data_IF_659510168453
#
_entry.id   IF_659510168453
#
_cell.length_a   1.000
_cell.length_b   1.000
_cell.length_c   1.000
_cell.angle_alpha   90.00
_cell.angle_beta   90.00
_cell.angle_gamma   90.00
#
_symmetry.space_group_name_H-M   'P 1'
#
loop_
_entity.id
_entity.type
_entity.pdbx_description
1 polymer ?
#
# COMPACT_ATOMS: atom_id res chain seq x y z
N UNK A 1 -16.36 10.12 -45.71
CA UNK A 1 -16.24 10.20 -44.51
C UNK A 1 -14.80 9.74 -44.38
N UNK A 2 -13.70 10.60 -44.14
CA UNK A 2 -12.78 9.99 -43.96
C UNK A 2 -12.42 9.05 -42.88
N UNK A 3 -12.31 7.63 -42.69
CA UNK A 3 -11.55 6.56 -41.75
C UNK A 3 -10.86 7.66 -40.45
N UNK A 4 -10.25 8.42 -40.85
CA UNK A 4 -9.26 9.29 -40.29
C UNK A 4 -10.11 10.12 -39.35
N UNK A 5 -11.24 10.95 -40.13
CA UNK A 5 -12.12 11.87 -39.27
C UNK A 5 -12.65 11.15 -38.00
N UNK A 6 -13.26 10.17 -38.49
CA UNK A 6 -14.03 9.01 -37.79
C UNK A 6 -13.43 9.09 -36.47
N UNK A 7 -11.93 8.10 -36.25
CA UNK A 7 -10.95 8.38 -35.65
C UNK A 7 -10.55 9.53 -34.52
N UNK A 8 -10.55 10.91 -35.38
CA UNK A 8 -10.19 11.59 -34.42
C UNK A 8 -11.74 12.39 -33.39
N UNK A 9 -12.80 11.60 -34.11
CA UNK A 9 -13.73 12.07 -33.47
C UNK A 9 -14.23 10.71 -32.21
N UNK A 10 -13.32 9.60 -32.79
CA UNK A 10 -14.28 8.58 -31.57
C UNK A 10 -13.50 8.46 -30.59
N UNK A 11 -11.99 8.47 -30.53
CA UNK A 11 -11.01 8.53 -29.70
C UNK A 11 -11.59 9.47 -28.30
N UNK A 12 -11.27 11.06 -28.38
CA UNK A 12 -11.94 12.13 -27.43
C UNK A 12 -13.22 11.62 -26.44
N UNK A 13 -14.20 10.91 -27.10
CA UNK A 13 -15.52 10.72 -27.08
C UNK A 13 -15.38 9.74 -25.85
N UNK A 14 -14.69 8.58 -26.36
CA UNK A 14 -14.47 7.57 -25.87
C UNK A 14 -13.72 7.59 -24.37
N UNK A 15 -12.33 8.66 -24.53
CA UNK A 15 -12.08 9.26 -23.74
C UNK A 15 -13.06 9.66 -22.12
N UNK A 16 -13.51 10.85 -22.71
CA UNK A 16 -14.82 11.75 -22.07
C UNK A 16 -15.95 10.67 -21.29
N UNK A 17 -16.25 9.50 -21.94
CA UNK A 17 -17.34 8.52 -21.47
C UNK A 17 -16.52 7.86 -20.60
N UNK A 18 -15.25 7.53 -20.84
CA UNK A 18 -14.66 6.46 -19.69
C UNK A 18 -13.92 7.17 -18.25
N UNK A 19 -14.22 8.64 -18.47
CA UNK A 19 -13.79 9.86 -17.37
C UNK A 19 -14.83 9.79 -16.56
N UNK A 20 -16.13 9.96 -17.15
CA UNK A 20 -17.15 10.07 -16.40
C UNK A 20 -18.07 8.89 -15.93
N UNK A 21 -17.65 7.51 -16.94
CA UNK A 21 -18.49 6.50 -15.88
C UNK A 21 -16.94 6.04 -14.87
N UNK A 22 -15.72 6.04 -14.54
CA UNK A 22 -15.18 6.43 -13.71
C UNK A 22 -15.62 7.84 -12.33
N UNK A 23 -16.41 8.71 -12.99
CA UNK A 23 -16.53 9.46 -12.08
C UNK A 23 -18.25 9.02 -11.10
N UNK A 24 -18.71 8.54 -12.21
CA UNK A 24 -19.87 8.01 -11.90
C UNK A 24 -20.20 6.85 -11.00
N UNK A 25 -18.86 5.56 -11.16
CA UNK A 25 -18.76 4.59 -10.40
C UNK A 25 -17.83 5.10 -8.96
N UNK A 26 -17.39 5.86 -8.99
CA UNK A 26 -16.47 6.41 -7.90
C UNK A 26 -16.91 7.02 -6.98
N UNK A 27 -17.95 8.14 -7.42
CA UNK A 27 -19.50 8.40 -6.39
C UNK A 27 -20.25 7.13 -5.95
N UNK A 28 -21.08 6.39 -6.45
CA UNK A 28 -21.65 5.38 -6.17
C UNK A 28 -20.90 4.89 -5.48
N UNK A 29 -19.69 4.40 -5.43
CA UNK A 29 -18.69 3.58 -4.22
C UNK A 29 -18.83 4.22 -3.22
N UNK A 30 -18.91 5.64 -2.90
CA UNK A 30 -18.62 6.05 -1.98
C UNK A 30 -20.06 6.41 -1.32
N UNK A 31 -21.32 6.34 -1.81
CA UNK A 31 -22.40 6.64 -1.31
C UNK A 31 -23.16 5.31 -0.99
N UNK A 32 -22.87 3.58 -1.72
CA UNK A 32 -23.06 2.64 -1.40
C UNK A 32 -22.32 2.26 -0.33
N UNK A 33 -20.79 2.14 0.47
CA UNK A 33 -19.90 2.04 0.86
C UNK A 33 -19.60 2.75 1.99
N UNK A 34 -20.46 2.47 3.51
CA UNK A 34 -20.33 3.56 4.60
C UNK A 34 -18.69 3.75 5.09
N UNK A 35 -18.05 4.79 5.58
CA UNK A 35 -16.74 4.73 5.70
C UNK A 35 -17.07 3.70 7.37
N UNK A 36 -16.37 3.09 7.44
CA UNK A 36 -16.31 2.41 9.28
C UNK A 36 -15.15 2.80 9.46
N UNK A 37 -14.64 3.53 10.87
CA UNK A 37 -14.64 3.75 12.01
C UNK A 37 -13.21 2.67 12.11
N UNK A 38 -11.76 2.68 12.17
CA UNK A 38 -10.60 1.95 12.03
C UNK A 38 -10.77 1.21 13.72
N UNK A 39 -11.15 -0.07 13.82
CA UNK A 39 -11.30 -0.10 15.35
C UNK A 39 -10.01 0.29 15.71
N UNK A 40 -9.72 0.66 17.32
CA UNK A 40 -8.21 0.96 17.08
C UNK A 40 -8.67 0.34 18.71
N UNK A 41 -7.09 -0.71 19.15
CA UNK A 41 -7.01 -1.00 20.44
C UNK A 41 -6.62 -0.02 21.50
N UNK A 42 -7.15 -0.28 22.43
CA UNK A 42 -6.99 0.63 23.87
C UNK A 42 -5.88 0.14 24.54
N UNK A 43 -4.17 1.00 24.13
CA UNK A 43 -3.30 0.30 24.53
C UNK A 43 -2.43 1.55 24.71
N UNK A 44 -2.96 2.82 25.38
CA UNK A 44 -2.72 3.94 25.67
C UNK A 44 -1.66 3.97 27.04
N UNK A 45 -1.78 2.87 27.86
CA UNK A 45 -0.75 2.39 28.86
C UNK A 45 0.39 1.42 28.37
N UNK A 46 0.45 1.08 27.13
CA UNK A 46 1.40 0.11 26.43
C UNK A 46 0.41 -1.24 26.28
N UNK A 47 1.23 -1.95 25.84
CA UNK A 47 1.12 -3.41 25.33
C UNK A 47 1.47 -4.38 26.04
N UNK A 48 1.01 -5.42 26.98
CA UNK A 48 0.96 -6.18 28.15
C UNK A 48 1.48 -7.31 27.63
N UNK A 49 2.22 -7.87 28.24
CA UNK A 49 2.76 -9.00 28.14
C UNK A 49 2.35 -10.30 27.71
N UNK A 50 0.81 -10.52 27.87
CA UNK A 50 0.04 -11.60 26.69
C UNK A 50 -0.40 -11.16 25.43
N UNK A 51 0.35 -10.08 25.23
CA UNK A 51 -0.48 -8.99 23.79
C UNK A 51 0.87 -9.11 23.20
N UNK A 52 1.71 -9.71 23.36
CA UNK A 52 2.93 -9.21 22.82
C UNK A 52 2.89 -9.51 21.23
N UNK A 53 3.42 -8.11 20.93
CA UNK A 53 3.06 -7.75 19.36
C UNK A 53 4.27 -8.02 18.40
N UNK A 54 4.06 -8.22 17.21
CA UNK A 54 5.53 -8.39 15.83
C UNK A 54 4.55 -7.46 14.93
N UNK A 55 5.16 -6.37 15.00
CA UNK A 55 5.05 -5.45 13.28
C UNK A 55 6.25 -6.19 12.20
N UNK A 56 5.53 -6.76 11.36
CA UNK A 56 6.16 -7.54 10.07
C UNK A 56 6.12 -6.78 9.16
N UNK A 57 7.39 -6.27 8.41
CA UNK A 57 7.62 -5.75 7.54
C UNK A 57 7.89 -6.51 6.30
N UNK A 58 6.85 -7.01 5.00
CA UNK A 58 7.56 -7.31 4.15
C UNK A 58 8.52 -6.58 3.26
N UNK A 59 9.25 -7.15 2.81
CA UNK A 59 10.78 -6.45 2.12
C UNK A 59 11.40 -7.51 1.01
N UNK A 60 11.67 -6.77 0.21
CA UNK A 60 12.47 -7.53 -0.82
C UNK A 60 13.93 -6.63 -0.56
N UNK A 61 15.19 -7.68 -0.64
CA UNK A 61 16.83 -7.48 -0.37
C UNK A 61 17.29 -6.96 -2.09
N UNK A 62 17.27 -5.58 -2.29
CA UNK A 62 17.38 -5.30 -3.59
C UNK A 62 18.86 -5.31 -4.24
N UNK A 63 19.24 -4.13 -2.70
CA UNK A 63 20.98 -3.96 -3.04
C UNK A 63 21.56 -3.48 -1.25
N UNK A 64 22.44 -3.53 -1.18
CA UNK A 64 23.67 -2.90 0.06
C UNK A 64 23.12 -1.63 0.50
N UNK A 65 22.45 -0.60 -0.39
CA UNK A 65 22.36 0.56 0.06
C UNK A 65 20.59 0.61 0.34
N UNK A 66 19.86 -0.51 -0.33
CA UNK A 66 18.45 -0.95 -0.37
C UNK A 66 18.48 -1.32 1.41
N UNK A 67 19.48 -2.42 1.35
CA UNK A 67 18.87 -2.76 3.21
C UNK A 67 19.90 -1.64 4.15
N UNK A 68 19.88 -0.66 4.00
CA UNK A 68 20.75 0.36 4.92
C UNK A 68 19.38 0.91 5.50
N UNK A 69 19.01 1.57 4.19
CA UNK A 69 17.87 2.54 3.94
C UNK A 69 16.11 1.55 4.81
N UNK A 70 16.29 0.32 4.71
CA UNK A 70 14.89 -0.75 5.50
C UNK A 70 15.86 -0.64 7.34
N UNK A 71 16.91 -0.67 7.76
CA UNK A 71 17.51 -0.66 8.80
C UNK A 71 16.82 0.52 9.56
N UNK A 72 17.56 1.61 8.78
CA UNK A 72 16.79 3.12 8.92
C UNK A 72 15.80 3.19 9.25
N UNK A 73 14.63 2.67 8.55
CA UNK A 73 13.40 2.70 8.75
C UNK A 73 12.77 1.87 9.74
N UNK A 74 13.32 0.61 10.30
CA UNK A 74 13.20 -0.38 10.91
C UNK A 74 13.42 0.58 12.51
N UNK A 75 14.81 1.27 12.62
CA UNK A 75 15.41 1.94 13.67
C UNK A 75 14.55 3.36 13.64
N UNK A 76 13.63 4.08 12.70
CA UNK A 76 13.10 5.19 13.05
C UNK A 76 11.94 4.89 13.59
N UNK A 77 10.66 3.82 13.03
CA UNK A 77 9.40 3.17 13.86
C UNK A 77 9.51 2.56 15.40
N UNK A 78 11.12 1.45 16.15
CA UNK A 78 11.06 1.16 16.76
C UNK A 78 11.45 2.55 17.70
N UNK A 79 12.41 3.50 17.74
CA UNK A 79 12.41 4.56 18.26
C UNK A 79 11.24 5.57 18.48
N UNK A 80 10.44 5.82 17.35
CA UNK A 80 8.74 6.33 17.90
C UNK A 80 8.20 5.70 18.17
N UNK A 81 7.95 3.89 18.44
CA UNK A 81 7.50 3.45 18.83
C UNK A 81 7.71 2.55 19.93
N UNK A 82 8.48 2.96 21.18
CA UNK A 82 9.27 1.96 22.32
C UNK A 82 7.88 1.58 23.05
N UNK A 83 8.04 -0.30 23.06
CA UNK A 83 7.38 -0.60 23.72
C UNK A 83 7.94 -2.19 24.26
N UNK A 84 8.17 -2.27 25.55
CA UNK A 84 8.64 -3.86 25.91
C UNK A 84 8.46 -5.14 25.22
N UNK A 85 6.84 -4.96 25.07
CA UNK A 85 5.83 -5.92 24.43
C UNK A 85 6.05 -5.85 22.97
N UNK A 86 6.85 -4.89 22.40
CA UNK A 86 6.11 -4.24 20.74
C UNK A 86 7.38 -4.87 20.29
N UNK A 87 7.77 -5.71 19.20
CA UNK A 87 9.18 -6.14 18.09
C UNK A 87 8.71 -5.70 16.86
N UNK A 88 9.90 -5.81 15.90
CA UNK A 88 9.93 -5.31 15.04
C UNK A 88 10.57 -6.35 13.94
N UNK A 89 10.34 -6.81 13.07
CA UNK A 89 10.92 -7.70 11.73
C UNK A 89 10.71 -7.18 10.40
N UNK A 90 11.53 -7.51 9.97
CA UNK A 90 11.38 -7.26 8.35
C UNK A 90 11.28 -8.50 7.79
N UNK A 91 10.24 -9.35 6.84
CA UNK A 91 9.91 -10.37 6.34
C UNK A 91 10.54 -10.17 4.87
N UNK A 92 11.75 -11.26 4.84
CA UNK A 92 12.48 -10.55 3.46
C UNK A 92 12.94 -11.66 2.96
N UNK A 93 12.41 -11.20 1.06
CA UNK A 93 12.95 -12.16 0.07
C UNK A 93 13.92 -11.47 -1.14
N UNK A 94 14.74 -12.19 -1.44
CA UNK A 94 15.58 -11.93 -2.78
C UNK A 94 14.61 -11.17 -3.73
N UNK A 95 14.95 -10.55 -4.70
CA UNK A 95 14.65 -10.36 -6.07
C UNK A 95 14.76 -11.70 -7.12
N UNK A 96 13.44 -11.48 -8.04
CA UNK A 96 13.79 -13.00 -8.68
C UNK A 96 14.77 -12.92 -9.97
N UNK A 97 15.33 -13.93 -10.30
CA UNK A 97 16.43 -14.40 -11.24
C UNK A 97 16.00 -14.06 -12.64
N UNK A 98 16.80 -13.95 -13.53
CA UNK A 98 16.73 -12.96 -15.09
C UNK A 98 15.93 -14.38 -15.96
N UNK A 99 15.85 -15.54 -15.09
CA UNK A 99 15.59 -16.39 -16.32
C UNK A 99 15.47 -17.80 -14.65
N UNK A 100 14.29 -18.57 -15.03
CA UNK A 100 14.07 -19.97 -14.32
C UNK A 100 14.94 -21.00 -15.17
N UNK A 101 14.92 -22.07 -14.12
CA UNK A 101 16.54 -23.32 -14.23
C UNK A 101 15.59 -24.24 -14.74
#
# INVERSE_FOLDING_TARGET
MNWLGLALLVIPVLICASHLGMGIVNWFSMQLFRPQSLPRMDYEQGIPPEHRTLVAVPTMLTSAAGIEHLLEGMEVRYLANRDPSLHFALVTDLVDADAEV
#
